data_IF_037621295647
#
_entry.id   IF_037621295647
#
_cell.length_a   1.000
_cell.length_b   1.000
_cell.length_c   1.000
_cell.angle_alpha   90.00
_cell.angle_beta   90.00
_cell.angle_gamma   90.00
#
_symmetry.space_group_name_H-M   'P 1'
#
loop_
_entity.id
_entity.type
_entity.pdbx_description
1 polymer ?
#
# COMPACT_ATOMS: atom_id res chain seq x y z
N UNK A 1 -19.47 -21.23 -4.83
CA UNK A 1 -19.88 -22.24 -3.24
C UNK A 1 -20.66 -21.04 -2.58
N UNK A 2 -21.51 -21.77 -2.32
CA UNK A 2 -22.91 -21.28 -0.81
C UNK A 2 -23.05 -22.54 0.33
N UNK A 3 -22.65 -21.70 1.45
CA UNK A 3 -23.04 -22.72 2.59
C UNK A 3 -23.89 -21.60 3.62
N UNK A 4 -24.65 -22.48 4.31
CA UNK A 4 -25.38 -21.98 5.23
C UNK A 4 -25.49 -22.26 6.62
N UNK A 5 -25.31 -21.80 8.04
CA UNK A 5 -25.34 -22.27 9.43
C UNK A 5 -26.50 -21.39 10.52
N UNK A 6 -26.87 -22.25 10.88
CA UNK A 6 -28.34 -21.54 11.82
C UNK A 6 -27.62 -22.21 13.13
N UNK A 7 -27.74 -20.57 13.87
CA UNK A 7 -27.54 -21.25 15.59
C UNK A 7 -29.39 -21.24 16.00
N UNK A 8 -29.52 -22.01 16.76
CA UNK A 8 -30.57 -21.71 17.46
C UNK A 8 -30.34 -21.96 18.83
N UNK A 9 -30.84 -21.62 19.87
CA UNK A 9 -30.47 -21.96 21.47
C UNK A 9 -31.15 -23.02 21.40
N UNK A 10 -30.32 -23.96 21.96
CA UNK A 10 -30.53 -25.41 22.45
C UNK A 10 -30.13 -26.38 21.21
N UNK A 11 -30.21 -26.44 19.88
CA UNK A 11 -29.35 -26.70 19.20
C UNK A 11 -28.06 -26.84 18.74
N UNK A 12 -27.62 -25.44 19.28
CA UNK A 12 -26.15 -25.11 18.45
C UNK A 12 -26.44 -24.64 17.34
N UNK A 13 -25.31 -24.84 16.49
CA UNK A 13 -24.90 -24.33 15.45
C UNK A 13 -25.07 -25.85 14.85
N UNK A 14 -25.88 -25.56 12.98
CA UNK A 14 -26.40 -26.60 12.20
C UNK A 14 -26.62 -25.95 10.66
N UNK A 15 -25.38 -27.08 10.20
CA UNK A 15 -25.28 -26.97 8.65
C UNK A 15 -26.80 -26.84 7.58
N UNK A 16 -27.38 -26.28 7.06
CA UNK A 16 -28.14 -26.20 6.24
C UNK A 16 -27.63 -25.81 4.66
N UNK A 17 -28.12 -27.32 3.81
CA UNK A 17 -27.86 -27.38 3.03
C UNK A 17 -29.15 -26.45 1.61
N UNK A 18 -30.24 -26.40 2.54
CA UNK A 18 -31.24 -25.36 1.60
C UNK A 18 -31.59 -24.29 2.29
N UNK A 19 -31.22 -23.06 1.42
CA UNK A 19 -31.29 -21.59 1.95
C UNK A 19 -32.74 -21.32 2.88
N UNK A 20 -34.23 -22.08 1.97
CA UNK A 20 -35.37 -21.29 2.49
C UNK A 20 -35.05 -22.19 3.79
N UNK A 21 -34.76 -23.55 3.95
CA UNK A 21 -34.96 -24.22 5.18
C UNK A 21 -34.07 -23.42 6.18
N UNK A 22 -32.93 -22.50 6.28
CA UNK A 22 -32.07 -22.36 6.95
C UNK A 22 -32.83 -20.71 7.48
N UNK A 23 -33.23 -20.34 5.93
CA UNK A 23 -34.27 -19.01 6.57
C UNK A 23 -35.17 -18.82 7.39
N UNK A 24 -36.08 -20.00 7.21
CA UNK A 24 -37.30 -20.51 8.02
C UNK A 24 -36.90 -20.78 8.93
N UNK A 25 -35.69 -20.99 9.75
CA UNK A 25 -35.27 -21.80 10.76
C UNK A 25 -34.97 -20.80 12.06
N UNK A 26 -35.13 -21.37 13.22
CA UNK A 26 -36.05 -20.20 14.58
C UNK A 26 -33.63 -20.24 14.58
N UNK A 27 -33.54 -18.69 14.99
CA UNK A 27 -32.42 -18.21 15.77
C UNK A 27 -31.54 -17.20 14.45
N UNK A 28 -30.37 -17.49 14.68
CA UNK A 28 -29.37 -16.57 13.48
C UNK A 28 -28.87 -17.32 12.68
N UNK A 29 -29.27 -16.81 11.39
CA UNK A 29 -28.64 -17.43 10.02
C UNK A 29 -27.44 -16.62 9.40
N UNK A 30 -26.53 -17.56 8.95
CA UNK A 30 -25.77 -16.44 8.49
C UNK A 30 -25.23 -17.50 7.17
N UNK A 31 -25.52 -17.06 6.34
CA UNK A 31 -24.79 -17.50 4.59
C UNK A 31 -23.91 -17.17 4.29
N UNK A 32 -23.36 -17.65 3.66
CA UNK A 32 -21.89 -17.12 3.07
C UNK A 32 -21.70 -17.56 1.62
N UNK A 33 -21.40 -16.92 0.36
CA UNK A 33 -21.66 -16.98 -0.74
C UNK A 33 -20.17 -16.20 -1.41
N UNK A 34 -19.13 -17.25 -2.47
CA UNK A 34 -18.15 -16.82 -2.54
C UNK A 34 -18.06 -17.37 -3.96
N UNK A 35 -17.42 -16.82 -5.46
CA UNK A 35 -17.78 -17.30 -5.96
C UNK A 35 -18.76 -18.60 -6.89
N UNK A 36 -19.97 -17.57 -6.91
CA UNK A 36 -21.14 -18.64 -7.27
C UNK A 36 -21.30 -17.96 -8.45
N UNK A 37 -22.29 -18.31 -9.13
CA UNK A 37 -23.01 -18.71 -10.26
C UNK A 37 -23.85 -16.85 -9.99
N UNK A 38 -24.45 -16.60 -11.37
CA UNK A 38 -25.08 -15.56 -11.18
C UNK A 38 -26.69 -16.49 -10.95
N UNK A 39 -27.30 -17.93 -11.51
CA UNK A 39 -28.03 -18.31 -11.05
C UNK A 39 -27.91 -18.29 -9.90
N UNK A 40 -27.20 -18.89 -8.27
CA UNK A 40 -26.96 -19.00 -7.36
C UNK A 40 -26.66 -17.25 -6.54
N UNK A 41 -26.67 -16.56 -7.31
CA UNK A 41 -26.64 -15.08 -6.29
C UNK A 41 -28.11 -14.69 -6.57
N UNK A 42 -28.34 -15.19 -7.62
CA UNK A 42 -30.06 -14.52 -7.73
C UNK A 42 -30.90 -15.58 -6.81
N UNK A 43 -30.85 -16.49 -6.67
CA UNK A 43 -31.60 -17.28 -5.83
C UNK A 43 -31.38 -17.11 -4.22
N UNK A 44 -30.07 -16.50 -3.73
CA UNK A 44 -29.76 -16.13 -2.47
C UNK A 44 -30.33 -14.54 -2.47
N UNK A 45 -30.65 -14.15 -3.67
CA UNK A 45 -31.10 -12.45 -3.44
C UNK A 45 -32.80 -12.66 -3.01
N UNK A 46 -33.62 -13.59 -3.72
CA UNK A 46 -34.62 -14.00 -3.84
C UNK A 46 -35.14 -15.00 -2.50
N UNK A 47 -34.63 -15.68 -2.14
CA UNK A 47 -34.45 -16.22 -0.58
C UNK A 47 -34.75 -15.37 0.19
N UNK A 48 -33.66 -14.34 0.17
CA UNK A 48 -33.14 -13.36 1.67
C UNK A 48 -34.19 -12.24 1.13
N UNK A 49 -34.19 -11.96 -0.09
CA UNK A 49 -35.46 -10.57 -0.11
C UNK A 49 -34.32 -9.47 -0.59
N UNK A 50 -33.43 -9.75 -0.76
CA UNK A 50 -32.45 -9.03 -0.90
C UNK A 50 -32.35 -8.49 -3.01
N UNK A 51 -32.17 -6.83 -2.67
CA UNK A 51 -32.12 -6.03 -3.49
C UNK A 51 -31.16 -6.50 -5.10
N UNK A 52 -31.65 -6.70 -6.50
CA UNK A 52 -30.97 -7.28 -7.08
C UNK A 52 -29.61 -6.01 -7.57
N UNK A 53 -29.90 -4.67 -7.38
CA UNK A 53 -28.81 -4.02 -7.69
C UNK A 53 -27.54 -3.75 -6.31
N UNK A 54 -28.27 -4.35 -4.98
CA UNK A 54 -26.93 -4.31 -4.45
C UNK A 54 -26.26 -6.03 -4.59
N UNK A 55 -26.58 -6.81 -5.10
CA UNK A 55 -26.22 -7.88 -5.68
C UNK A 55 -24.81 -7.50 -6.80
N UNK A 56 -25.41 -6.69 -7.74
CA UNK A 56 -24.63 -6.42 -8.54
C UNK A 56 -23.52 -5.50 -8.54
N UNK A 57 -23.41 -4.22 -7.47
CA UNK A 57 -23.05 -3.85 -6.58
C UNK A 57 -21.42 -4.35 -6.62
N UNK A 58 -21.80 -5.51 -5.56
CA UNK A 58 -20.52 -6.77 -5.19
C UNK A 58 -20.03 -6.99 -6.40
N UNK A 59 -20.63 -7.68 -7.50
CA UNK A 59 -19.61 -7.81 -8.55
C UNK A 59 -19.06 -7.44 -9.17
N UNK A 60 -19.86 -6.27 -9.32
CA UNK A 60 -19.09 -4.69 -10.49
C UNK A 60 -17.97 -4.15 -9.30
N UNK A 61 -17.65 -4.66 -7.99
CA UNK A 61 -16.98 -4.24 -7.31
C UNK A 61 -16.72 -2.84 -7.25
N UNK A 62 -17.91 -2.68 -6.73
CA UNK A 62 -18.15 -0.76 -6.84
C UNK A 62 -17.05 0.18 -5.55
N UNK A 63 -17.52 1.12 -5.49
CA UNK A 63 -16.88 2.18 -4.02
C UNK A 63 -17.74 1.37 -2.63
N UNK A 64 -16.97 1.09 -1.61
CA UNK A 64 -17.22 1.10 -0.76
C UNK A 64 -18.48 1.48 0.47
N UNK A 65 -19.38 1.07 0.64
CA UNK A 65 -20.91 2.09 1.20
C UNK A 65 -21.62 1.00 1.77
N UNK A 66 -22.90 2.24 2.47
CA UNK A 66 -23.57 1.68 3.46
C UNK A 66 -24.88 2.18 2.73
N UNK A 67 -25.56 1.19 2.88
CA UNK A 67 -27.37 1.26 1.63
C UNK A 67 -28.29 0.66 3.14
N UNK A 68 -29.21 1.23 3.54
CA UNK A 68 -30.77 1.08 3.90
C UNK A 68 -31.85 0.25 3.16
N UNK A 69 -32.00 -0.58 3.56
CA UNK A 69 -33.32 -0.94 2.77
C UNK A 69 -34.31 -1.32 3.87
N UNK A 70 -35.59 -1.46 3.58
CA UNK A 70 -36.32 -1.66 4.49
C UNK A 70 -36.46 -2.99 5.53
N UNK A 71 -36.14 -3.91 4.73
CA UNK A 71 -36.07 -5.28 5.27
C UNK A 71 -34.82 -5.72 5.89
N UNK A 72 -33.71 -4.92 4.95
CA UNK A 72 -31.84 -5.03 5.35
C UNK A 72 -30.88 -3.84 5.83
N UNK A 73 -30.33 -4.19 6.55
CA UNK A 73 -28.91 -3.06 5.87
C UNK A 73 -27.53 -3.46 4.99
N UNK A 74 -27.33 -3.13 4.30
CA UNK A 74 -26.38 -3.93 3.01
C UNK A 74 -25.00 -2.55 3.18
N UNK A 75 -23.84 -3.51 3.26
CA UNK A 75 -22.40 -2.89 3.45
C UNK A 75 -22.19 -2.94 2.85
N UNK A 76 -21.00 -2.40 1.71
CA UNK A 76 -19.92 -2.94 1.21
C UNK A 76 -18.64 -2.51 1.29
N UNK A 77 -17.72 -3.61 1.90
CA UNK A 77 -16.30 -3.02 2.02
C UNK A 77 -15.30 -3.75 1.05
N UNK A 78 -14.13 -3.83 1.45
CA UNK A 78 -13.42 -4.73 0.73
C UNK A 78 -12.06 -4.83 1.24
N UNK A 79 -11.55 -6.21 0.81
CA UNK A 79 -9.96 -6.75 1.71
C UNK A 79 -9.25 -5.91 0.73
N UNK A 80 -7.98 -5.59 1.60
CA UNK A 80 -6.45 -5.22 1.04
C UNK A 80 -5.57 -5.91 1.05
N UNK A 81 -4.77 -6.55 0.49
CA UNK A 81 -3.56 -7.34 -0.10
C UNK A 81 -2.65 -6.88 -0.30
N UNK A 82 -1.34 -7.15 -0.32
CA UNK A 82 -0.39 -6.81 -0.83
C UNK A 82 0.32 -8.22 -1.42
N UNK A 83 -0.24 -8.03 -2.72
CA UNK A 83 0.71 -9.31 -3.61
C UNK A 83 1.72 -8.92 -4.40
N UNK A 84 2.68 -9.62 -4.41
CA UNK A 84 3.63 -10.31 -5.56
C UNK A 84 2.99 -9.85 -6.74
N UNK A 85 3.24 -8.46 -7.87
CA UNK A 85 3.31 -8.51 -8.67
C UNK A 85 4.36 -8.79 -9.74
N UNK A 86 4.48 -8.78 -11.48
CA UNK A 86 4.97 -9.56 -11.88
C UNK A 86 6.49 -9.20 -11.80
N UNK A 87 6.85 -8.06 -11.70
CA UNK A 87 8.74 -7.73 -11.48
C UNK A 87 8.76 -8.12 -10.27
N UNK A 88 10.21 -8.04 -10.10
CA UNK A 88 10.77 -7.80 -9.03
C UNK A 88 10.84 -6.28 -8.25
N UNK A 89 10.41 -6.37 -7.08
CA UNK A 89 9.93 -5.09 -6.08
C UNK A 89 8.43 -4.38 -6.93
N UNK A 90 7.60 -5.37 -7.72
CA UNK A 90 6.25 -4.86 -7.68
C UNK A 90 5.19 -5.29 -6.78
N UNK A 91 4.83 -4.88 -5.82
CA UNK A 91 3.78 -5.39 -5.03
C UNK A 91 2.53 -5.05 -5.27
N UNK A 92 1.36 -4.76 -5.80
CA UNK A 92 0.34 -4.31 -5.90
C UNK A 92 -0.66 -4.81 -4.65
N UNK A 93 -1.70 -3.94 -4.55
CA UNK A 93 -3.03 -3.71 -3.40
C UNK A 93 -3.93 -4.29 -4.44
N UNK A 94 -4.17 -5.90 -3.94
CA UNK A 94 -5.28 -6.78 -4.59
C UNK A 94 -6.56 -6.50 -3.89
N UNK A 95 -7.91 -5.64 -4.21
CA UNK A 95 -8.92 -5.77 -3.43
C UNK A 95 -9.42 -6.79 -3.88
N UNK A 96 -10.41 -7.29 -3.08
CA UNK A 96 -11.87 -7.95 -3.44
C UNK A 96 -13.03 -7.40 -2.39
N UNK A 97 -14.40 -7.54 -3.30
CA UNK A 97 -15.45 -6.86 -2.76
C UNK A 97 -16.30 -7.86 -1.70
N UNK A 98 -16.50 -7.72 -0.80
CA UNK A 98 -17.28 -8.39 0.54
C UNK A 98 -18.52 -7.67 0.62
N UNK A 99 -19.36 -7.88 -0.08
CA UNK A 99 -20.84 -7.37 0.19
C UNK A 99 -21.30 -8.55 1.65
N UNK A 100 -22.02 -7.33 3.20
CA UNK A 100 -22.62 -7.98 3.92
C UNK A 100 -23.74 -7.04 3.91
N UNK A 101 -24.76 -8.33 4.60
CA UNK A 101 -26.51 -7.77 4.16
C UNK A 101 -27.18 -8.73 5.91
N UNK A 102 -27.57 -7.97 6.09
CA UNK A 102 -27.75 -8.04 7.38
C UNK A 102 -29.48 -7.53 7.44
N UNK A 103 -30.12 -8.34 8.16
CA UNK A 103 -31.36 -8.76 7.91
C UNK A 103 -31.88 -9.02 9.77
N UNK A 104 -32.82 -8.83 10.20
CA UNK A 104 -33.58 -8.96 11.24
C UNK A 104 -33.10 -10.48 12.91
N UNK A 105 -32.95 -11.28 11.75
CA UNK A 105 -32.41 -12.70 12.19
C UNK A 105 -31.59 -13.59 11.40
N UNK A 106 -30.81 -12.62 10.31
CA UNK A 106 -30.09 -13.05 9.17
C UNK A 106 -29.15 -12.70 8.82
N UNK A 107 -27.87 -12.96 8.23
CA UNK A 107 -26.78 -12.22 7.74
C UNK A 107 -26.45 -13.04 6.60
N UNK A 108 -26.22 -12.26 5.19
CA UNK A 108 -25.76 -12.79 3.93
C UNK A 108 -24.07 -12.53 3.95
N UNK A 109 -23.13 -13.07 3.76
CA UNK A 109 -21.92 -12.44 2.90
C UNK A 109 -22.12 -12.59 1.85
N UNK A 110 -21.15 -11.93 1.03
CA UNK A 110 -21.09 -12.72 -0.57
C UNK A 110 -19.77 -11.57 -1.01
N UNK A 111 -19.11 -12.24 -1.69
CA UNK A 111 -17.72 -12.11 -2.42
C UNK A 111 -17.75 -13.19 -3.63
N UNK A 112 -17.19 -12.31 -4.74
CA UNK A 112 -16.66 -12.65 -6.40
C UNK A 112 -15.71 -13.69 -5.86
N UNK A 113 -15.00 -13.79 -5.06
CA UNK A 113 -13.92 -14.80 -4.48
C UNK A 113 -13.95 -15.50 -2.96
N UNK A 114 -13.36 -16.49 -2.75
CA UNK A 114 -12.85 -16.83 -1.53
C UNK A 114 -11.89 -15.89 -0.89
N UNK A 115 -12.65 -15.35 0.74
CA UNK A 115 -11.93 -14.76 1.31
C UNK A 115 -11.11 -14.84 2.51
N UNK A 116 -10.21 -15.38 2.94
CA UNK A 116 -9.57 -16.30 4.13
C UNK A 116 -9.96 -15.81 5.45
N UNK A 117 -9.99 -14.54 5.63
CA UNK A 117 -10.29 -13.89 6.53
C UNK A 117 -11.67 -14.48 7.32
N UNK A 118 -12.85 -14.10 6.20
CA UNK A 118 -13.96 -14.62 6.17
C UNK A 118 -14.20 -16.30 6.86
N UNK A 119 -13.65 -16.83 5.84
CA UNK A 119 -13.29 -18.75 6.07
C UNK A 119 -13.03 -18.60 7.38
N UNK A 120 -12.20 -17.86 7.78
CA UNK A 120 -11.30 -18.12 9.49
C UNK A 120 -12.97 -17.84 10.15
N UNK A 121 -13.27 -16.68 10.00
CA UNK A 121 -14.27 -16.14 11.02
C UNK A 121 -15.58 -17.83 11.17
N UNK A 122 -15.44 -17.84 9.78
CA UNK A 122 -16.56 -19.50 9.18
C UNK A 122 -16.51 -20.47 9.76
N UNK A 123 -15.38 -20.92 9.66
CA UNK A 123 -14.63 -22.16 10.46
C UNK A 123 -14.49 -21.91 12.31
N UNK A 124 -14.69 -20.76 12.81
CA UNK A 124 -14.48 -20.69 13.83
C UNK A 124 -15.83 -20.92 14.28
N UNK A 125 -16.78 -20.59 14.09
CA UNK A 125 -17.97 -21.15 14.17
C UNK A 125 -18.69 -22.25 13.69
N UNK A 126 -18.11 -23.09 13.29
CA UNK A 126 -17.96 -24.65 12.55
C UNK A 126 -17.91 -25.32 13.67
N UNK A 127 -16.30 -24.94 14.55
CA UNK A 127 -15.67 -25.55 15.71
C UNK A 127 -15.85 -25.29 16.91
N UNK A 128 -17.19 -24.61 17.21
CA UNK A 128 -18.12 -24.24 18.69
C UNK A 128 -17.89 -22.74 19.35
N UNK A 129 -17.37 -22.25 18.43
CA UNK A 129 -17.54 -20.64 18.47
C UNK A 129 -18.91 -20.19 18.20
N UNK A 130 -20.03 -20.43 19.12
CA UNK A 130 -21.35 -20.43 18.95
C UNK A 130 -21.65 -19.12 19.15
N UNK A 131 -20.46 -17.97 20.02
CA UNK A 131 -21.00 -16.86 20.59
C UNK A 131 -21.14 -15.86 19.63
N UNK A 132 -20.67 -15.75 18.22
CA UNK A 132 -20.79 -14.76 17.25
C UNK A 132 -22.18 -14.81 16.60
N UNK A 133 -23.06 -16.03 16.81
CA UNK A 133 -24.17 -16.20 15.92
C UNK A 133 -25.29 -16.16 17.22
N UNK A 134 -24.85 -16.37 18.76
CA UNK A 134 -25.48 -16.22 19.89
C UNK A 134 -25.88 -14.70 20.25
N UNK A 135 -25.27 -13.78 19.40
CA UNK A 135 -25.33 -12.27 19.36
C UNK A 135 -25.99 -11.74 18.51
N UNK A 136 -26.58 -12.08 17.55
CA UNK A 136 -27.18 -11.44 16.36
C UNK A 136 -26.36 -11.59 15.23
N UNK A 137 -27.56 -10.99 13.81
CA UNK A 137 -26.77 -11.00 12.57
C UNK A 137 -25.76 -10.14 12.84
N UNK A 138 -26.11 -9.09 13.31
CA UNK A 138 -25.55 -7.70 13.46
C UNK A 138 -24.04 -7.93 14.06
N UNK A 139 -23.87 -8.58 15.09
CA UNK A 139 -22.71 -8.94 15.67
C UNK A 139 -21.47 -10.05 14.86
N UNK A 140 -22.62 -10.55 13.98
CA UNK A 140 -21.67 -11.53 13.18
C UNK A 140 -21.31 -11.03 12.14
N UNK A 141 -22.15 -9.34 11.73
CA UNK A 141 -21.89 -8.72 10.61
C UNK A 141 -20.80 -8.03 11.11
N UNK A 142 -20.31 -7.24 12.09
CA UNK A 142 -19.66 -6.64 12.94
C UNK A 142 -17.82 -7.20 12.81
N UNK A 143 -17.59 -8.65 13.29
CA UNK A 143 -17.43 -9.95 13.57
C UNK A 143 -16.42 -10.07 11.83
N UNK A 144 -17.33 -9.85 10.60
CA UNK A 144 -16.75 -9.80 9.31
C UNK A 144 -16.25 -9.27 9.33
N UNK A 145 -16.78 -7.54 9.27
CA UNK A 145 -15.95 -6.43 8.83
C UNK A 145 -14.58 -6.13 9.88
N UNK A 146 -14.79 -5.99 11.02
CA UNK A 146 -13.74 -6.21 11.91
C UNK A 146 -12.53 -7.08 11.16
N UNK A 147 -12.44 -8.16 10.93
CA UNK A 147 -11.66 -8.87 10.87
C UNK A 147 -10.47 -8.42 8.95
N UNK A 148 -11.63 -7.82 8.58
CA UNK A 148 -11.16 -7.16 7.05
C UNK A 148 -10.25 -5.87 7.57
N UNK A 149 -11.03 -4.97 8.60
CA UNK A 149 -10.29 -3.76 9.04
C UNK A 149 -8.92 -4.45 9.63
N UNK A 150 -8.78 -5.20 9.94
CA UNK A 150 -7.65 -5.86 11.09
C UNK A 150 -6.48 -6.04 9.76
N UNK A 151 -7.14 -6.90 9.05
CA UNK A 151 -6.02 -6.92 7.15
C UNK A 151 -5.47 -5.46 6.86
N UNK A 152 -5.71 -4.49 6.96
CA UNK A 152 -5.25 -3.18 6.68
C UNK A 152 -3.96 -2.39 7.45
N UNK A 153 -3.74 -3.31 8.75
CA UNK A 153 -3.20 -2.76 10.19
C UNK A 153 -2.07 -3.46 9.30
N UNK A 154 -1.96 -5.18 8.69
CA UNK A 154 -0.84 -5.85 8.46
C UNK A 154 -0.49 -5.42 7.34
N UNK A 155 -1.09 -4.77 6.11
CA UNK A 155 -0.82 -3.98 5.17
C UNK A 155 0.14 -3.08 5.23
N UNK A 156 -0.60 -2.23 6.16
CA UNK A 156 0.65 -1.21 6.52
C UNK A 156 1.42 -0.99 7.10
N UNK A 157 2.01 -2.16 8.19
CA UNK A 157 3.49 -2.37 9.02
C UNK A 157 4.02 -3.46 7.75
N UNK A 158 3.40 -4.23 6.70
CA UNK A 158 4.42 -4.17 5.78
C UNK A 158 5.00 -3.11 5.10
N UNK A 159 3.93 -1.90 4.76
CA UNK A 159 4.40 -0.63 3.88
C UNK A 159 5.19 0.57 4.60
N UNK A 160 5.18 0.19 6.33
CA UNK A 160 6.13 0.75 6.44
C UNK A 160 7.34 0.59 6.74
N UNK A 161 7.75 -1.23 6.79
CA UNK A 161 9.06 -1.70 6.53
C UNK A 161 9.67 -1.22 5.09
N UNK A 162 8.83 -1.56 4.08
CA UNK A 162 9.30 -1.14 2.71
C UNK A 162 9.97 0.25 2.78
N UNK A 163 9.16 1.31 3.51
CA UNK A 163 9.87 2.74 3.90
C UNK A 163 11.08 2.80 4.53
N UNK A 164 11.19 2.24 5.54
CA UNK A 164 12.22 2.24 6.48
C UNK A 164 13.34 1.59 5.72
N UNK A 165 13.29 0.47 4.91
CA UNK A 165 14.42 -0.11 3.81
C UNK A 165 14.81 0.99 2.72
N UNK A 166 13.95 1.79 1.99
CA UNK A 166 14.21 2.74 1.43
C UNK A 166 14.94 4.24 2.06
N UNK A 167 14.45 4.35 3.00
CA UNK A 167 15.35 5.53 3.77
C UNK A 167 16.43 5.02 3.91
N UNK A 168 16.73 4.12 4.72
CA UNK A 168 18.21 3.43 4.36
C UNK A 168 19.02 3.38 3.26
N UNK A 169 18.48 2.98 2.32
CA UNK A 169 18.77 3.18 0.98
C UNK A 169 19.13 4.00 -0.18
N UNK A 170 18.34 5.25 0.16
CA UNK A 170 18.29 6.66 -0.50
C UNK A 170 20.05 7.16 0.24
N UNK A 171 20.00 7.06 1.08
CA UNK A 171 21.24 7.26 1.97
C UNK A 171 22.59 6.91 1.15
N UNK A 172 22.74 6.04 0.68
CA UNK A 172 23.78 5.39 0.44
C UNK A 172 24.07 5.04 -1.40
N UNK A 173 22.75 4.71 -2.04
CA UNK A 173 22.58 4.48 -3.28
C UNK A 173 21.89 5.70 -4.48
N UNK A 174 22.22 6.01 -5.48
CA UNK A 174 21.67 6.85 -6.05
C UNK A 174 21.45 5.96 -7.50
N UNK A 175 20.88 4.62 -7.79
CA UNK A 175 20.10 3.78 -8.14
C UNK A 175 18.73 4.16 -8.82
N UNK A 176 18.69 4.13 -10.12
CA UNK A 176 17.50 3.98 -10.77
C UNK A 176 16.19 2.82 -9.96
N UNK A 177 16.50 1.78 -9.70
CA UNK A 177 16.19 1.00 -8.72
C UNK A 177 15.33 1.50 -7.15
N UNK A 178 16.25 2.18 -6.72
CA UNK A 178 15.73 2.96 -5.69
C UNK A 178 14.29 3.85 -5.67
N UNK A 179 14.68 4.73 -6.89
CA UNK A 179 13.83 5.34 -7.39
C UNK A 179 12.12 4.62 -7.84
N UNK A 180 12.68 3.03 -8.45
CA UNK A 180 11.52 2.46 -8.59
C UNK A 180 10.55 2.01 -7.21
N UNK A 181 11.39 1.06 -6.79
CA UNK A 181 10.99 1.20 -5.13
C UNK A 181 9.85 2.51 -4.48
N UNK A 182 10.35 3.34 -4.19
CA UNK A 182 9.86 4.59 -4.22
C UNK A 182 8.71 5.08 -4.18
N UNK A 183 8.58 4.89 -5.91
CA UNK A 183 6.97 4.92 -6.82
C UNK A 183 5.94 3.78 -6.77
N UNK A 184 6.64 2.72 -6.41
CA UNK A 184 5.67 1.52 -6.12
C UNK A 184 4.93 1.84 -4.54
N UNK A 185 6.07 1.85 -3.87
CA UNK A 185 5.07 2.56 -2.54
C UNK A 185 4.34 3.59 -2.33
N UNK A 186 4.69 4.30 -3.16
CA UNK A 186 3.53 5.61 -3.37
C UNK A 186 2.15 4.99 -4.17
N UNK A 187 2.20 4.09 -5.33
CA UNK A 187 1.16 3.71 -5.64
C UNK A 187 0.53 2.56 -5.04
N UNK A 188 1.16 2.17 -4.36
CA UNK A 188 0.15 0.93 -3.37
C UNK A 188 -0.69 1.62 -2.49
N UNK A 189 0.15 2.91 -1.30
CA UNK A 189 -0.81 3.47 -0.80
C UNK A 189 -1.46 4.44 -1.62
N UNK A 190 -1.54 4.79 -2.63
CA UNK A 190 -2.45 5.07 -3.44
C UNK A 190 -3.77 4.82 -3.58
N UNK A 191 -3.44 3.43 -4.01
CA UNK A 191 -4.32 2.24 -4.38
C UNK A 191 -5.09 2.01 -2.70
N UNK A 192 -4.61 1.59 -1.81
CA UNK A 192 -4.84 1.78 -0.41
C UNK A 192 -5.64 2.85 -0.40
N UNK A 193 -5.94 3.42 -0.35
CA UNK A 193 -6.39 5.16 0.28
C UNK A 193 -7.65 4.76 -0.46
N UNK A 194 -8.17 4.58 -2.15
CA UNK A 194 -9.28 3.49 -2.35
C UNK A 194 -10.30 2.93 -1.87
N UNK A 195 -9.34 2.36 -1.27
CA UNK A 195 -9.99 1.14 0.06
C UNK A 195 -10.25 1.38 1.13
N UNK A 196 -9.41 2.08 1.89
CA UNK A 196 -9.34 2.85 3.48
C UNK A 196 -10.66 3.99 2.96
N UNK A 197 -10.50 4.69 2.83
CA UNK A 197 -11.10 6.04 2.99
C UNK A 197 -12.59 5.59 2.76
N UNK A 198 -13.45 4.88 1.84
CA UNK A 198 -14.48 4.71 1.16
C UNK A 198 -15.02 3.76 2.57
N UNK A 199 -14.28 3.01 3.12
CA UNK A 199 -14.69 1.81 3.66
C UNK A 199 -15.07 2.58 5.01
N UNK A 200 -13.83 3.56 5.61
CA UNK A 200 -14.09 4.12 7.06
C UNK A 200 -15.66 5.27 6.83
N UNK A 201 -16.11 5.53 5.45
CA UNK A 201 -17.57 6.23 5.26
C UNK A 201 -18.22 5.23 5.52
N UNK A 202 -18.22 4.12 5.01
CA UNK A 202 -19.30 2.82 4.65
C UNK A 202 -19.68 2.42 6.47
N UNK A 203 -18.56 2.27 7.07
CA UNK A 203 -18.45 1.65 8.85
C UNK A 203 -19.25 2.45 9.55
N UNK A 204 -18.79 4.07 9.00
CA UNK A 204 -19.55 5.09 9.87
C UNK A 204 -20.51 5.32 9.73
N UNK A 205 -21.45 5.08 8.57
CA UNK A 205 -23.12 4.75 8.76
C UNK A 205 -23.39 3.65 9.78
N UNK A 206 -22.92 2.40 9.96
CA UNK A 206 -22.93 1.65 10.67
C UNK A 206 -22.96 1.84 12.69
N UNK A 207 -21.67 2.80 12.60
CA UNK A 207 -21.51 3.42 13.73
C UNK A 207 -22.50 4.26 14.38
N UNK A 208 -23.03 4.91 13.46
CA UNK A 208 -23.97 6.01 14.29
C UNK A 208 -25.54 5.28 14.68
N UNK A 209 -25.24 4.13 14.13
CA UNK A 209 -27.09 3.58 14.63
C UNK A 209 -28.04 4.34 13.96
N UNK A 210 -28.05 4.65 12.48
CA UNK A 210 -29.03 4.84 12.05
C UNK A 210 -29.67 3.95 11.10
N UNK A 211 -28.55 2.43 11.02
CA UNK A 211 -29.49 1.75 10.50
C UNK A 211 -30.40 0.39 11.23
N UNK A 212 -31.55 0.57 11.23
CA UNK A 212 -32.99 -0.07 12.07
C UNK A 212 -32.29 -1.88 12.42
N UNK A 213 -31.61 -2.57 11.64
CA UNK A 213 -30.91 -3.87 11.80
C UNK A 213 -29.89 -3.71 12.35
N UNK A 214 -29.43 -2.70 13.54
CA UNK A 214 -27.79 -2.86 14.15
C UNK A 214 -28.72 -2.32 15.18
N UNK A 215 -28.35 -3.21 16.30
CA UNK A 215 -29.08 -3.44 17.96
C UNK A 215 -27.74 -2.02 18.77
N UNK A 216 -28.48 -1.16 19.95
CA UNK A 216 -27.73 -0.44 20.28
C UNK A 216 -26.48 -1.23 21.27
N UNK A 217 -26.62 -2.34 21.41
CA UNK A 217 -25.66 -3.31 22.05
C UNK A 217 -24.83 -2.95 20.97
N UNK A 218 -24.57 -3.64 19.58
CA UNK A 218 -23.55 -3.59 18.70
C UNK A 218 -22.83 -2.50 18.20
N UNK A 219 -23.46 -1.64 18.08
CA UNK A 219 -23.31 -0.21 17.49
C UNK A 219 -21.92 0.32 18.26
N UNK A 220 -21.97 -0.19 19.99
CA UNK A 220 -20.19 0.38 19.84
C UNK A 220 -19.09 -0.32 19.38
N UNK A 221 -19.35 -1.95 18.95
CA UNK A 221 -18.77 -2.75 18.43
C UNK A 221 -17.84 -2.25 16.84
N UNK A 222 -18.88 -1.71 16.17
CA UNK A 222 -19.00 -0.29 14.77
C UNK A 222 -18.17 0.73 15.17
N UNK A 223 -19.10 1.37 15.94
CA UNK A 223 -17.57 2.18 16.50
C UNK A 223 -16.56 2.00 16.82
N UNK A 224 -15.54 1.10 17.13
CA UNK A 224 -13.94 0.67 17.59
C UNK A 224 -14.10 0.41 16.22
N UNK A 225 -14.52 -0.02 15.37
CA UNK A 225 -14.00 -0.14 13.87
C UNK A 225 -13.80 1.02 12.80
N UNK A 226 -14.62 2.14 13.16
CA UNK A 226 -14.64 2.93 12.58
C UNK A 226 -12.81 3.75 13.44
N UNK A 227 -13.19 3.62 14.38
CA UNK A 227 -12.15 4.36 15.29
C UNK A 227 -10.52 3.57 14.71
N UNK A 228 -10.60 2.32 14.08
CA UNK A 228 -9.77 1.64 13.88
C UNK A 228 -9.09 2.35 12.20
N UNK A 229 -10.55 2.38 11.49
CA UNK A 229 -10.53 2.92 10.18
C UNK A 229 -9.93 4.58 10.07
N UNK A 230 -10.32 4.90 11.17
CA UNK A 230 -9.63 6.71 11.04
C UNK A 230 -8.14 6.49 11.30
N UNK A 231 -7.38 5.74 12.48
CA UNK A 231 -5.97 5.43 12.35
C UNK A 231 -5.57 4.97 11.23
N UNK A 232 -6.15 3.92 10.40
CA UNK A 232 -5.59 3.33 9.26
C UNK A 232 -5.63 4.39 7.86
N UNK A 233 -6.62 5.23 7.90
CA UNK A 233 -6.89 6.31 7.38
C UNK A 233 -5.32 7.28 7.57
N UNK A 234 -5.56 7.82 8.42
CA UNK A 234 -4.52 8.91 9.56
C UNK A 234 -2.62 8.17 8.94
N UNK A 235 -2.83 6.90 9.16
CA UNK A 235 -1.57 5.85 9.24
C UNK A 235 -0.72 6.01 7.39
N UNK A 236 -1.72 5.94 6.78
CA UNK A 236 -1.52 5.31 5.36
C UNK A 236 -1.73 7.56 4.99
N UNK A 237 -2.31 8.20 5.29
CA UNK A 237 -1.18 9.83 4.83
C UNK A 237 0.06 9.73 5.04
N UNK A 238 0.36 9.68 6.62
CA UNK A 238 1.45 9.40 6.86
C UNK A 238 2.41 8.86 6.57
N UNK A 239 2.52 7.48 6.28
CA UNK A 239 3.61 6.64 5.06
C UNK A 239 3.92 7.49 3.66
N UNK A 240 2.27 7.76 2.98
CA UNK A 240 2.78 8.70 1.89
C UNK A 240 3.64 10.07 2.19
N UNK A 241 3.41 10.47 3.04
CA UNK A 241 4.58 11.57 3.29
C UNK A 241 5.49 11.24 3.44
N UNK A 242 6.11 10.17 4.30
CA UNK A 242 7.36 9.66 4.19
C UNK A 242 7.77 9.39 2.98
N UNK A 243 7.18 8.79 2.28
CA UNK A 243 7.33 8.03 0.73
C UNK A 243 7.86 9.54 -0.11
N UNK A 244 7.60 10.21 -0.10
CA UNK A 244 7.74 11.67 -0.30
C UNK A 244 8.95 12.15 0.00
N UNK A 245 9.21 12.27 1.47
CA UNK A 245 10.46 12.72 1.77
C UNK A 245 11.73 11.92 1.43
N UNK A 246 11.42 10.36 1.72
CA UNK A 246 12.33 9.71 1.09
C UNK A 246 12.68 10.13 -0.73
N UNK A 247 11.94 9.97 -1.24
CA UNK A 247 11.86 10.99 -2.78
C UNK A 247 12.95 11.81 -2.70
N UNK A 248 12.54 12.94 -1.99
CA UNK A 248 13.13 14.18 -1.86
C UNK A 248 14.65 14.12 -1.30
N UNK A 249 14.54 12.95 -0.34
CA UNK A 249 16.21 12.76 -0.24
C UNK A 249 16.58 12.12 -1.15
N UNK A 250 16.46 11.46 -2.00
CA UNK A 250 17.21 10.51 -3.12
C UNK A 250 17.29 11.75 -4.27
N UNK A 251 16.45 12.69 -4.51
CA UNK A 251 16.92 13.54 -5.74
C UNK A 251 18.23 14.82 -5.08
N UNK A 252 18.09 15.00 -3.77
CA UNK A 252 19.21 15.48 -2.93
C UNK A 252 20.60 14.52 -3.12
N UNK A 253 20.66 13.58 -3.00
CA UNK A 253 21.68 12.50 -3.13
C UNK A 253 22.22 12.81 -4.36
N UNK A 254 21.11 12.44 -5.49
CA UNK A 254 21.47 12.45 -6.79
C UNK A 254 22.24 13.94 -7.40
N UNK A 255 21.81 15.25 -6.62
CA UNK A 255 22.55 16.15 -7.08
C UNK A 255 23.83 16.35 -6.02
N UNK A 256 24.18 15.80 -4.83
CA UNK A 256 25.21 16.00 -4.63
C UNK A 256 25.97 15.22 -4.94
N UNK A 257 25.84 13.62 -5.68
CA UNK A 257 26.99 12.87 -6.13
C UNK A 257 27.32 13.38 -7.57
N UNK A 258 25.84 14.43 -8.54
CA UNK A 258 26.53 14.69 -9.63
C UNK A 258 27.60 16.40 -9.23
N UNK A 259 27.60 17.15 -7.92
CA UNK A 259 28.42 17.60 -7.99
C UNK A 259 29.54 17.25 -7.66
N UNK A 260 29.97 16.41 -7.03
CA UNK A 260 30.96 15.95 -6.48
C UNK A 260 31.78 15.24 -8.45
N UNK A 261 31.11 14.89 -8.75
CA UNK A 261 31.94 14.72 -10.29
C UNK A 261 32.46 15.61 -10.44
N UNK A 262 31.20 16.93 -11.02
CA UNK A 262 31.67 17.66 -11.23
C UNK A 262 32.85 18.62 -11.03
N UNK A 263 33.12 18.76 -9.73
CA UNK A 263 34.07 19.03 -8.76
C UNK A 263 35.35 18.12 -9.25
N UNK A 264 35.37 16.96 -8.78
CA UNK A 264 36.74 16.03 -9.63
C UNK A 264 36.98 16.28 -10.64
N UNK A 265 36.19 16.67 -12.27
CA UNK A 265 36.20 16.88 -13.56
C UNK A 265 36.89 18.42 -13.66
N UNK A 266 36.14 19.53 -12.69
CA UNK A 266 36.57 20.74 -12.83
C UNK A 266 37.83 20.76 -12.07
N UNK A 267 38.81 19.90 -11.22
CA UNK A 267 39.82 20.00 -10.60
C UNK A 267 41.11 19.68 -11.78
N UNK A 268 40.62 18.51 -12.35
CA UNK A 268 41.29 17.61 -13.34
C UNK A 268 41.67 18.38 -14.59
N UNK A 269 40.25 19.61 -15.04
CA UNK A 269 40.74 20.36 -15.86
C UNK A 269 41.34 21.48 -15.99
N UNK A 270 40.85 21.60 -14.68
CA UNK A 270 42.22 23.16 -14.15
C UNK A 270 43.84 22.64 -14.00
N UNK A 271 43.86 21.39 -13.24
CA UNK A 271 45.39 21.42 -13.40
C UNK A 271 46.15 20.95 -14.79
N UNK A 272 45.13 20.55 -15.77
CA UNK A 272 45.97 20.39 -17.08
C UNK A 272 45.73 21.19 -18.03
N UNK A 273 44.90 22.19 -18.29
CA UNK A 273 44.65 23.05 -18.78
C UNK A 273 46.39 24.05 -18.86
N UNK A 274 46.99 24.82 -17.66
CA UNK A 274 48.25 25.07 -18.07
C UNK A 274 49.23 24.34 -18.29
N UNK A 275 49.44 23.00 -17.55
CA UNK A 275 50.10 22.08 -18.58
C UNK A 275 50.02 21.67 -20.43
N UNK A 276 48.93 21.76 -20.53
CA UNK A 276 48.70 21.79 -22.18
C UNK A 276 48.67 23.12 -22.74
N UNK A 277 48.68 23.72 -21.87
CA UNK A 277 48.78 25.45 -22.36
C UNK A 277 50.42 25.12 -22.86
N UNK A 278 51.42 24.94 -21.98
CA UNK A 278 52.80 25.20 -21.64
C UNK A 278 53.36 24.03 -22.83
N UNK A 279 53.20 22.96 -23.28
CA UNK A 279 53.44 21.85 -23.73
C UNK A 279 52.90 22.45 -25.17
N UNK A 280 51.91 23.28 -25.49
CA UNK A 280 51.41 23.34 -26.64
C UNK A 280 52.47 24.65 -27.47
N UNK A 281 52.22 25.66 -25.99
CA UNK A 281 53.60 26.66 -26.91
C UNK A 281 54.73 26.27 -27.43
N UNK A 282 55.19 25.58 -26.25
CA UNK A 282 57.14 24.60 -26.78
C UNK A 282 56.98 23.92 -27.75
N UNK A 283 55.68 23.14 -28.66
CA UNK A 283 55.35 22.92 -29.48
C UNK A 283 55.31 23.09 -30.51
N UNK A 284 55.05 24.67 -31.18
CA UNK A 284 54.98 25.46 -31.58
C UNK A 284 56.24 25.61 -33.02
N UNK A 285 55.89 25.77 -34.29
CA UNK A 285 57.15 25.51 -34.79
C UNK A 285 57.47 27.20 -35.52
N UNK A 286 57.76 28.11 -34.49
CA UNK A 286 58.38 29.34 -34.93
C UNK A 286 59.50 29.20 -34.98
N UNK A 287 60.34 30.49 -36.14
CA UNK A 287 61.35 30.09 -37.02
C UNK A 287 62.90 30.74 -35.54
N UNK A 288 61.88 31.75 -34.67
CA UNK A 288 63.14 32.18 -33.79
C UNK A 288 62.15 32.06 -32.34
N UNK A 289 62.67 30.91 -31.38
CA UNK A 289 62.27 30.69 -30.08
C UNK A 289 63.39 30.70 -28.97
N UNK A 290 63.83 32.03 -28.58
CA UNK A 290 65.37 31.58 -27.37
C UNK A 290 65.49 31.11 -26.40
N UNK A 291 63.99 30.74 -26.15
CA UNK A 291 64.04 29.37 -24.63
C UNK A 291 64.98 28.08 -25.56
N UNK A 292 64.31 27.76 -26.72
CA UNK A 292 65.35 26.40 -26.65
C UNK A 292 66.56 26.58 -26.80
N UNK A 293 66.97 27.79 -27.03
CA UNK A 293 68.48 27.51 -27.12
C UNK A 293 69.66 27.77 -26.10
N UNK A 294 68.59 27.36 -24.81
CA UNK A 294 69.16 27.15 -23.35
C UNK A 294 69.22 26.15 -22.98
N UNK A 295 70.57 25.20 -22.43
CA UNK A 295 70.56 23.82 -22.59
C UNK A 295 69.41 23.09 -21.59
N UNK A 296 69.36 24.00 -20.35
CA UNK A 296 68.98 23.40 -19.42
C UNK A 296 66.91 23.86 -19.37
N UNK A 297 66.67 24.06 -20.64
CA UNK A 297 64.99 24.80 -21.07
C UNK A 297 64.10 23.66 -20.92
N UNK A 298 64.44 22.29 -21.31
CA UNK A 298 63.84 20.69 -21.30
C UNK A 298 63.64 20.95 -19.76
N UNK A 299 64.31 20.85 -18.77
CA UNK A 299 64.58 20.35 -17.58
C UNK A 299 63.46 21.39 -16.58
N UNK A 300 63.87 23.25 -16.74
CA UNK A 300 63.32 24.05 -16.45
C UNK A 300 61.86 24.04 -16.73
N UNK A 301 61.39 23.83 -18.03
CA UNK A 301 59.60 23.39 -18.27
C UNK A 301 58.96 22.42 -17.34
N UNK A 302 59.38 21.32 -17.20
CA UNK A 302 58.99 20.35 -16.97
C UNK A 302 59.02 21.13 -15.16
N UNK A 303 60.02 21.19 -14.87
CA UNK A 303 60.06 21.43 -12.91
C UNK A 303 59.07 22.59 -13.08
N UNK A 304 58.76 23.79 -13.59
CA UNK A 304 58.04 24.62 -13.73
C UNK A 304 56.70 24.04 -13.84
N UNK A 305 56.44 23.13 -14.89
CA UNK A 305 55.35 21.91 -15.12
C UNK A 305 54.74 21.46 -13.30
N UNK A 306 55.86 20.78 -13.06
CA UNK A 306 55.75 19.62 -11.81
C UNK A 306 55.41 21.08 -10.69
N UNK A 307 55.79 22.57 -10.74
CA UNK A 307 55.26 23.12 -9.55
C UNK A 307 54.06 23.90 -9.58
N UNK A 308 53.70 23.96 -11.16
CA UNK A 308 52.42 24.59 -11.16
C UNK A 308 51.18 23.43 -10.85
N UNK A 309 51.47 22.00 -11.07
CA UNK A 309 50.63 21.09 -11.09
C UNK A 309 50.71 21.35 -9.44
N UNK A 310 51.50 20.89 -9.10
CA UNK A 310 51.84 20.66 -7.12
C UNK A 310 50.78 21.79 -6.26
N UNK A 311 51.24 23.13 -6.93
CA UNK A 311 50.27 24.32 -6.09
C UNK A 311 49.08 24.32 -6.27
N UNK A 312 48.35 24.16 -7.70
CA UNK A 312 47.28 23.72 -7.73
C UNK A 312 46.59 22.47 -6.97
N UNK A 313 46.98 21.52 -7.26
CA UNK A 313 46.65 19.93 -6.74
C UNK A 313 46.57 20.80 -4.60
N UNK A 314 47.35 21.07 -4.49
CA UNK A 314 47.83 21.50 -3.06
C UNK A 314 46.82 22.69 -2.78
N UNK A 315 46.37 23.53 -3.62
CA UNK A 315 45.22 24.82 -3.26
C UNK A 315 43.49 24.48 -3.04
N UNK A 316 43.23 22.99 -4.09
CA UNK A 316 42.39 22.14 -4.17
C UNK A 316 41.78 21.05 -3.54
N UNK A 317 42.97 20.92 -2.91
CA UNK A 317 43.02 19.99 -1.28
C UNK A 317 42.74 20.97 -0.49
N UNK A 318 42.90 22.18 0.07
CA UNK A 318 43.23 22.93 0.55
C UNK A 318 41.43 23.59 1.31
N UNK A 319 41.16 23.21 -0.40
CA UNK A 319 39.74 23.95 -0.45
C UNK A 319 38.46 22.79 -0.22
N UNK A 320 39.36 21.39 -0.30
CA UNK A 320 38.06 20.29 0.62
C UNK A 320 37.32 20.05 -1.50
N UNK A 321 37.96 20.09 -2.26
CA UNK A 321 37.76 19.93 -3.57
C UNK A 321 38.24 18.22 -3.87
N UNK A 322 39.59 17.90 -3.38
CA UNK A 322 39.55 16.52 -3.55
C UNK A 322 39.70 15.64 -2.27
#
# INVERSE_FOLDING_TARGET
MIDAVVYAAGTGVTEHDDLEAAKRADGTTWVRAHDASPDELDRVAEVFGIHRLAVEDVVNNVRAKTEEFPEFTFTLVKTAELTRGDRPFDEEVREQPVGVFIGDDWVVTLSTAPIVVVDRVRNAVAHEDTRLLQRGPDFTAYRVVDVIVDEYFDLLERVETQIEAIEEEVLVSTGIETLERINAVRRDLLSFRKVAWPAREAVGVLARGDADQIDEATEKYFRDVYDHLVQVVDLTETYRDLARGARDIYLNTVSQSTNEVMKRLTVIAIVFLPLSFIAGLFGMNFATMPELGWPYAYHATLLGMALVSLVLVAYFHQQDYL
#
